data_IF_624523345598
#
_entry.id   IF_624523345598
#
_cell.length_a   1.000
_cell.length_b   1.000
_cell.length_c   1.000
_cell.angle_alpha   90.00
_cell.angle_beta   90.00
_cell.angle_gamma   90.00
#
_symmetry.space_group_name_H-M   'P 1'
#
loop_
_entity.id
_entity.type
_entity.pdbx_description
1 polymer ?
#
# COMPACT_ATOMS: atom_id res chain seq x y z
N UNK A 1 14.26 -33.48 10.12
CA UNK A 1 13.40 -32.24 10.72
C UNK A 1 12.91 -31.25 9.76
N UNK A 2 11.43 -31.40 9.62
CA UNK A 2 10.86 -30.14 8.65
C UNK A 2 10.69 -29.45 9.21
N UNK A 3 11.27 -28.15 8.43
CA UNK A 3 11.09 -26.49 8.91
C UNK A 3 9.83 -26.20 8.26
N UNK A 4 8.77 -25.76 9.53
CA UNK A 4 7.60 -25.35 9.14
C UNK A 4 7.72 -24.02 8.75
N UNK A 5 7.73 -23.79 7.54
CA UNK A 5 7.42 -22.59 6.75
C UNK A 5 6.03 -22.01 7.31
N UNK A 6 6.20 -20.66 7.91
CA UNK A 6 5.36 -19.82 7.87
C UNK A 6 5.15 -19.02 6.91
N UNK A 7 4.15 -18.85 5.99
CA UNK A 7 3.69 -18.43 5.32
C UNK A 7 4.44 -16.71 5.45
N UNK A 8 5.00 -15.75 5.22
CA UNK A 8 4.72 -14.51 6.18
C UNK A 8 4.60 -13.85 4.73
N UNK A 9 3.38 -12.78 4.51
CA UNK A 9 2.60 -12.31 3.40
C UNK A 9 3.83 -10.76 3.85
N UNK A 10 4.93 -10.33 2.97
CA UNK A 10 5.70 -9.41 2.28
C UNK A 10 4.77 -8.43 2.36
N UNK A 11 5.33 -6.93 2.73
CA UNK A 11 5.27 -5.44 1.82
C UNK A 11 5.75 -5.53 0.86
N UNK A 12 4.62 -5.45 -0.68
CA UNK A 12 5.25 -4.89 -1.83
C UNK A 12 5.71 -4.22 -2.22
N UNK A 13 5.42 -2.84 -1.31
CA UNK A 13 6.27 -1.31 -1.67
C UNK A 13 7.84 -1.46 -1.10
N UNK A 14 8.05 -2.58 -0.01
CA UNK A 14 9.63 -2.58 0.48
C UNK A 14 9.95 -3.59 -0.96
N UNK A 15 9.38 -4.65 -1.40
CA UNK A 15 9.78 -5.91 -1.95
C UNK A 15 10.36 -5.02 -3.15
N UNK A 16 9.65 -4.23 -3.74
CA UNK A 16 9.65 -4.08 -5.30
C UNK A 16 10.78 -2.32 -4.75
N UNK A 17 10.72 -1.56 -3.83
CA UNK A 17 12.07 -0.58 -3.77
C UNK A 17 13.23 -1.11 -3.56
N UNK A 18 13.24 -1.59 -2.53
CA UNK A 18 14.27 -2.24 -1.66
C UNK A 18 14.83 -3.41 -1.81
N UNK A 19 13.96 -4.47 -2.25
CA UNK A 19 14.20 -5.61 -2.25
C UNK A 19 14.13 -6.44 -0.60
N UNK A 20 13.71 -5.92 -0.23
CA UNK A 20 13.70 -5.83 1.56
C UNK A 20 12.28 -6.77 1.96
N UNK A 21 12.15 -8.37 2.35
CA UNK A 21 11.20 -8.99 2.57
C UNK A 21 10.86 -8.15 4.17
N UNK A 22 9.97 -7.13 3.92
CA UNK A 22 9.47 -6.76 5.35
C UNK A 22 7.76 -7.50 5.43
N UNK A 23 7.61 -7.42 6.71
CA UNK A 23 5.94 -7.69 7.15
C UNK A 23 5.13 -7.05 6.75
N UNK A 24 4.21 -7.49 5.69
CA UNK A 24 2.67 -6.84 5.57
C UNK A 24 1.64 -6.80 6.86
N UNK A 25 0.80 -5.80 6.94
CA UNK A 25 0.33 -5.69 7.98
C UNK A 25 -1.24 -5.26 7.67
N UNK A 26 -1.09 -4.52 6.54
CA UNK A 26 -2.51 -3.94 5.99
C UNK A 26 -2.61 -4.81 4.49
N UNK A 27 -3.63 -4.65 3.87
CA UNK A 27 -4.34 -4.72 2.70
C UNK A 27 -4.59 -3.67 1.89
N UNK A 28 -4.65 -3.67 1.02
CA UNK A 28 -5.09 -2.27 0.06
C UNK A 28 -5.54 -2.07 -1.32
N UNK A 29 -6.50 -2.28 -1.40
CA UNK A 29 -7.26 -2.87 -2.31
C UNK A 29 -7.47 -1.39 -3.32
N UNK A 30 -7.32 -1.37 -5.02
CA UNK A 30 -7.39 -0.31 -5.47
C UNK A 30 -7.88 -1.12 -6.89
N UNK A 31 -9.23 -0.92 -7.04
CA UNK A 31 -10.06 -1.56 -8.12
C UNK A 31 -9.80 -3.29 -8.16
N UNK A 32 -9.34 -3.50 -8.86
CA UNK A 32 -8.93 -5.17 -9.28
C UNK A 32 -7.21 -5.27 -8.50
N UNK A 33 -6.86 -4.38 -8.49
CA UNK A 33 -5.25 -4.88 -8.18
C UNK A 33 -5.28 -5.23 -6.35
N UNK A 34 -4.94 -5.54 -6.05
CA UNK A 34 -4.50 -5.43 -4.54
C UNK A 34 -3.04 -6.01 -4.50
N UNK A 35 -2.47 -5.10 -2.98
CA UNK A 35 -1.52 -4.71 -2.23
C UNK A 35 -1.34 -5.02 -1.45
N UNK A 36 -0.19 -5.59 -0.69
CA UNK A 36 0.38 -5.83 0.98
C UNK A 36 1.01 -4.52 1.35
N UNK A 37 0.67 -4.50 2.18
CA UNK A 37 1.52 -2.84 3.14
C UNK A 37 2.10 -3.17 4.36
N UNK A 38 3.11 -2.83 4.69
CA UNK A 38 4.04 -2.36 5.62
C UNK A 38 3.27 -1.19 6.54
N UNK A 39 3.27 -0.77 7.49
CA UNK A 39 2.47 0.78 8.18
C UNK A 39 3.22 1.61 7.50
N UNK A 40 4.28 1.79 6.87
CA UNK A 40 5.18 2.70 6.50
C UNK A 40 4.23 3.39 5.08
N UNK A 41 4.05 2.06 4.23
CA UNK A 41 3.62 2.35 2.94
C UNK A 41 2.57 2.50 2.98
N UNK A 42 1.49 2.00 3.83
CA UNK A 42 0.07 2.00 4.46
C UNK A 42 -0.27 3.55 4.47
N UNK A 43 0.37 4.05 5.62
CA UNK A 43 0.39 5.81 6.05
C UNK A 43 0.59 6.90 4.91
N UNK A 44 1.38 6.41 3.40
CA UNK A 44 2.01 7.44 2.64
C UNK A 44 1.22 6.81 1.41
N UNK A 45 0.18 6.20 1.71
CA UNK A 45 -0.93 5.77 0.31
C UNK A 45 -2.09 6.41 0.97
N UNK A 46 -1.98 6.39 2.33
CA UNK A 46 -3.21 7.12 2.91
C UNK A 46 -3.25 8.62 2.62
N UNK A 47 -1.86 9.06 3.07
CA UNK A 47 -1.78 10.44 2.58
C UNK A 47 -1.98 10.50 1.38
N UNK A 48 -1.50 10.41 0.31
CA UNK A 48 -1.46 10.32 -1.13
C UNK A 48 -2.88 10.34 -1.40
N UNK A 49 -3.91 9.44 -1.11
CA UNK A 49 -5.28 9.40 -1.21
C UNK A 49 -6.15 10.77 -0.49
N UNK A 50 -5.56 11.03 1.18
CA UNK A 50 -5.79 12.20 1.33
C UNK A 50 -5.64 13.47 0.74
N UNK A 51 -4.74 13.91 0.08
CA UNK A 51 -3.98 14.79 -0.81
C UNK A 51 -5.14 14.58 -2.19
N UNK A 52 -5.63 13.76 -2.80
CA UNK A 52 -5.85 13.46 -3.96
C UNK A 52 -7.57 13.80 -3.99
N UNK A 53 -8.18 13.16 -2.63
CA UNK A 53 -9.53 13.40 -1.49
C UNK A 53 -10.11 14.53 -0.87
N UNK A 54 -8.84 14.67 -0.83
CA UNK A 54 -9.29 16.78 0.09
C UNK A 54 -10.36 17.35 -0.72
N UNK A 55 -11.05 17.64 -0.10
CA UNK A 55 -12.18 18.71 -0.85
C UNK A 55 -11.80 20.04 -1.27
N UNK A 56 -10.79 20.01 -2.04
CA UNK A 56 -10.25 21.40 -2.66
C UNK A 56 -10.12 21.66 -4.15
N UNK A 57 -11.56 22.18 -4.41
CA UNK A 57 -11.75 22.18 -6.03
C UNK A 57 -11.80 21.59 -6.90
N UNK A 58 -12.91 20.67 -6.90
CA UNK A 58 -13.61 20.38 -8.01
C UNK A 58 -14.76 22.27 -8.93
N UNK A 59 -13.72 23.01 -9.22
CA UNK A 59 -14.24 24.01 -9.67
C UNK A 59 -13.54 24.25 -11.26
N UNK A 60 -12.63 23.74 -11.68
CA UNK A 60 -12.03 23.91 -12.87
C UNK A 60 -12.29 23.02 -14.13
N UNK A 61 -12.71 21.84 -13.99
CA UNK A 61 -12.74 20.90 -15.23
C UNK A 61 -14.28 21.15 -15.48
N UNK A 62 -15.27 22.49 -15.71
CA UNK A 62 -16.09 22.75 -16.57
C UNK A 62 -16.75 24.35 -16.86
N UNK A 63 -15.18 24.84 -17.19
CA UNK A 63 -15.49 26.25 -17.94
C UNK A 63 -14.76 26.06 -19.29
#
# INVERSE_FOLDING_TARGET
>A
MARKMIEQITCDGCMAKTGLSVEAVTELTVGTDTYDLCQEHAARFAAYFADLFTPTTIAAAAA
#
